data_IF_555454890556
#
_entry.id   IF_555454890556
#
_cell.length_a   1.000
_cell.length_b   1.000
_cell.length_c   1.000
_cell.angle_alpha   90.00
_cell.angle_beta   90.00
_cell.angle_gamma   90.00
#
_symmetry.space_group_name_H-M   'P 1'
#
loop_
_entity.id
_entity.type
_entity.pdbx_description
1 polymer ?
#
# COMPACT_ATOMS: atom_id res chain seq x y z
N UNK A 1 16.14 -21.93 19.14
CA UNK A 1 15.03 -22.34 17.59
C UNK A 1 15.55 -23.67 16.86
N UNK A 2 14.73 -24.74 17.02
CA UNK A 2 14.62 -25.80 16.59
C UNK A 2 14.06 -25.72 15.17
N UNK A 3 14.84 -26.85 14.45
CA UNK A 3 14.69 -26.64 12.80
C UNK A 3 13.15 -26.62 12.80
N UNK A 4 11.87 -27.36 13.39
CA UNK A 4 10.80 -27.46 13.24
C UNK A 4 9.89 -25.89 13.84
N UNK A 5 10.80 -24.92 14.56
CA UNK A 5 10.43 -23.84 15.05
C UNK A 5 11.01 -22.75 13.56
N UNK A 6 11.36 -22.89 12.47
CA UNK A 6 11.88 -22.57 11.62
C UNK A 6 11.02 -22.85 10.66
N UNK A 7 10.99 -24.43 10.25
CA UNK A 7 9.79 -24.71 8.98
C UNK A 7 8.42 -24.09 9.53
N UNK A 8 8.05 -24.40 10.89
CA UNK A 8 6.63 -23.82 10.98
C UNK A 8 6.39 -22.31 10.60
N UNK A 9 7.48 -21.60 11.28
CA UNK A 9 7.44 -19.63 10.84
C UNK A 9 7.73 -19.84 9.09
N UNK A 10 8.08 -20.88 8.45
CA UNK A 10 8.13 -20.51 6.70
C UNK A 10 7.29 -21.21 5.84
N UNK A 11 6.07 -21.77 7.00
CA UNK A 11 4.49 -22.44 6.54
C UNK A 11 3.65 -21.35 6.52
N UNK A 12 4.19 -20.54 7.92
CA UNK A 12 3.03 -19.43 8.68
C UNK A 12 3.15 -18.39 7.28
N UNK A 13 4.34 -18.27 7.45
CA UNK A 13 4.65 -16.89 6.15
C UNK A 13 4.18 -17.21 4.96
N UNK A 14 4.39 -18.25 3.94
CA UNK A 14 3.50 -18.75 2.83
C UNK A 14 2.51 -18.59 2.52
N UNK A 15 0.93 -19.39 4.03
CA UNK A 15 0.24 -19.16 4.11
C UNK A 15 -0.65 -17.18 4.14
N UNK A 16 0.39 -16.84 4.74
CA UNK A 16 -0.04 -15.30 4.78
C UNK A 16 0.32 -14.68 3.64
N UNK A 17 1.09 -15.37 2.96
CA UNK A 17 1.53 -14.38 1.12
C UNK A 17 0.43 -15.28 0.41
N UNK A 18 -0.39 -16.14 0.77
CA UNK A 18 -1.25 -17.10 -0.25
C UNK A 18 -2.37 -16.05 0.23
N UNK A 19 -2.96 -15.87 1.70
CA UNK A 19 -4.24 -15.34 1.68
C UNK A 19 -4.24 -13.73 1.21
N UNK A 20 -2.82 -12.85 1.04
CA UNK A 20 -2.87 -12.05 0.65
C UNK A 20 -3.29 -11.51 -0.85
N UNK A 21 -2.78 -12.69 -1.71
CA UNK A 21 -3.04 -12.98 -3.10
C UNK A 21 -4.63 -13.16 -3.25
N UNK A 22 -5.70 -13.38 -2.51
CA UNK A 22 -7.07 -13.43 -2.46
C UNK A 22 -7.60 -11.73 -2.19
N UNK A 23 -6.78 -10.79 -2.14
CA UNK A 23 -7.39 -9.02 -1.93
C UNK A 23 -6.96 -8.65 -2.66
N UNK A 24 -6.75 -9.36 -3.98
CA UNK A 24 -6.62 -8.61 -5.75
C UNK A 24 -7.97 -8.35 -5.74
N UNK A 25 -8.20 -7.07 -6.49
CA UNK A 25 -9.62 -6.74 -6.96
C UNK A 25 -9.24 -7.26 -8.61
N UNK A 26 -10.32 -7.67 -9.33
CA UNK A 26 -10.12 -7.96 -10.66
C UNK A 26 -9.71 -6.62 -11.89
N UNK A 27 -9.73 -5.55 -11.57
CA UNK A 27 -9.93 -4.26 -11.94
C UNK A 27 -8.26 -3.69 -11.69
N UNK A 28 -7.43 -4.16 -10.61
CA UNK A 28 -5.91 -3.96 -10.43
C UNK A 28 -5.26 -4.18 -11.63
N UNK A 29 -4.27 -3.45 -12.18
CA UNK A 29 -3.04 -4.02 -13.28
C UNK A 29 -1.85 -4.57 -11.85
N UNK A 30 -0.98 -4.90 -13.02
CA UNK A 30 0.19 -5.66 -11.74
C UNK A 30 0.80 -4.14 -10.95
N UNK A 31 0.95 -3.32 -11.79
CA UNK A 31 1.56 -2.10 -11.30
C UNK A 31 0.76 -1.46 -10.22
N UNK A 32 -0.10 -1.54 -9.83
CA UNK A 32 -1.05 -1.18 -8.47
C UNK A 32 -0.77 -2.49 -7.67
N UNK A 33 -0.93 -3.94 -7.85
CA UNK A 33 -0.92 -4.62 -6.97
C UNK A 33 0.24 -5.16 -6.04
N UNK A 34 1.01 -5.08 -7.22
CA UNK A 34 2.55 -5.30 -6.53
C UNK A 34 2.79 -4.43 -5.40
N UNK A 35 3.17 -3.23 -5.48
CA UNK A 35 3.37 -2.17 -4.26
C UNK A 35 1.89 -2.30 -3.31
N UNK A 36 0.76 -2.35 -3.57
CA UNK A 36 -0.41 -2.98 -2.81
C UNK A 36 -0.28 -3.99 -1.86
N UNK A 37 0.43 -5.07 -2.34
CA UNK A 37 0.36 -6.24 -1.88
C UNK A 37 1.72 -6.21 -0.80
N UNK A 38 2.44 -5.71 -1.25
CA UNK A 38 3.78 -4.46 -0.37
C UNK A 38 3.06 -4.71 1.10
N UNK A 39 2.52 -3.58 0.44
CA UNK A 39 1.42 -2.45 1.64
C UNK A 39 0.95 -3.67 2.93
N UNK A 40 0.12 -4.48 2.56
CA UNK A 40 -0.94 -5.33 2.94
C UNK A 40 0.08 -6.34 4.03
N UNK A 41 1.14 -7.10 2.77
CA UNK A 41 2.27 -8.29 4.05
C UNK A 41 2.87 -7.31 4.61
N UNK A 42 2.89 -6.07 4.95
CA UNK A 42 3.58 -5.58 6.03
C UNK A 42 3.19 -5.05 7.41
N UNK A 43 2.27 -4.54 6.53
CA UNK A 43 1.30 -4.30 8.04
C UNK A 43 -0.01 -5.13 8.23
N UNK A 44 -0.33 -6.36 8.35
CA UNK A 44 -0.64 -7.18 8.02
C UNK A 44 -1.12 -8.10 9.43
N UNK A 45 0.27 -7.99 9.90
CA UNK A 45 0.39 -8.88 11.30
C UNK A 45 -0.01 -7.33 12.26
N UNK A 46 -0.35 -6.43 12.71
CA UNK A 46 -0.69 -5.29 13.17
C UNK A 46 -2.38 -4.98 13.44
N UNK A 47 -3.08 -5.87 11.92
CA UNK A 47 -4.53 -5.77 11.25
C UNK A 47 -5.29 -7.03 11.44
N UNK A 48 -5.42 -7.82 12.69
CA UNK A 48 -5.88 -9.17 13.02
C UNK A 48 -7.49 -8.73 12.89
N UNK A 49 -8.28 -10.08 12.32
CA UNK A 49 -9.77 -10.33 13.01
C UNK A 49 -10.20 -9.36 11.94
N UNK A 50 -11.53 -8.22 12.90
CA UNK A 50 -11.87 -7.10 12.06
C UNK A 50 -11.36 -5.99 12.11
N UNK A 51 -9.94 -5.58 11.85
CA UNK A 51 -9.38 -4.40 11.99
C UNK A 51 -8.96 -4.88 10.18
N UNK A 52 -8.57 -6.42 9.72
CA UNK A 52 -8.62 -6.07 8.80
C UNK A 52 -9.30 -5.43 7.03
N UNK A 53 -10.40 -5.46 7.23
CA UNK A 53 -11.26 -4.39 6.34
C UNK A 53 -10.52 -3.20 6.31
N UNK A 54 -10.27 -2.63 7.56
CA UNK A 54 -9.65 -1.16 7.81
C UNK A 54 -8.31 -1.08 7.15
N UNK A 55 -7.53 -2.07 7.09
CA UNK A 55 -6.15 -2.21 6.49
C UNK A 55 -6.40 -2.53 4.83
N UNK A 56 -7.27 -3.22 4.57
CA UNK A 56 -7.73 -3.56 2.97
C UNK A 56 -8.26 -1.52 2.30
N UNK A 57 -8.94 -1.51 3.61
CA UNK A 57 -9.47 0.28 3.05
C UNK A 57 -8.08 1.25 2.98
N UNK A 58 -7.13 1.00 3.97
CA UNK A 58 -5.80 2.03 4.12
C UNK A 58 -5.23 1.64 3.00
N UNK A 59 -4.95 0.39 2.33
CA UNK A 59 -4.25 0.07 1.02
C UNK A 59 -4.36 0.49 -0.11
N UNK A 60 -6.32 0.82 -0.27
CA UNK A 60 -6.74 1.26 -1.52
C UNK A 60 -6.56 2.51 -1.52
N UNK A 61 -6.93 3.51 -0.32
CA UNK A 61 -6.22 4.94 -0.07
C UNK A 61 -5.03 5.33 -0.72
N UNK A 62 -4.11 4.40 -0.04
CA UNK A 62 -2.89 4.89 -0.75
C UNK A 62 -2.44 4.76 -2.14
N UNK A 63 -2.59 3.32 -2.45
CA UNK A 63 -2.86 3.08 -3.99
C UNK A 63 -3.33 4.21 -4.57
N UNK A 64 -4.77 4.82 -4.90
CA UNK A 64 -5.43 5.78 -4.94
C UNK A 64 -4.89 6.79 -5.10
N UNK A 65 -4.02 7.09 -4.03
CA UNK A 65 -3.55 8.34 -3.81
C UNK A 65 -2.10 8.26 -4.84
N UNK A 66 -1.40 7.48 -4.91
CA UNK A 66 -0.22 6.67 -5.57
C UNK A 66 -0.12 6.80 -7.02
N UNK A 67 -1.24 6.51 -7.47
CA UNK A 67 -1.51 5.52 -8.73
C UNK A 67 -2.67 6.72 -9.51
N UNK A 68 -3.33 7.08 -8.65
CA UNK A 68 -4.91 8.37 -9.57
C UNK A 68 -4.93 9.16 -8.81
N UNK A 69 -3.75 9.61 -8.22
CA UNK A 69 -3.78 11.00 -8.04
C UNK A 69 -5.00 11.54 -7.00
N UNK A 70 -5.51 10.58 -6.44
CA UNK A 70 -6.79 10.98 -5.40
C UNK A 70 -6.47 11.25 -4.19
N UNK A 71 -7.18 12.52 -3.55
CA UNK A 71 -6.85 13.35 -2.75
C UNK A 71 -7.63 12.90 -1.50
N UNK A 72 -7.09 13.03 -0.59
CA UNK A 72 -7.82 12.47 1.22
C UNK A 72 -7.77 13.60 2.02
N UNK A 73 -7.71 13.37 3.40
CA UNK A 73 -7.62 14.78 4.45
C UNK A 73 -6.00 14.31 4.59
N UNK A 74 -5.16 15.38 4.90
CA UNK A 74 -3.80 15.39 5.25
C UNK A 74 -3.39 14.15 6.48
N UNK A 75 -4.12 14.12 7.39
CA UNK A 75 -4.14 13.21 8.13
C UNK A 75 -3.75 11.86 7.94
N UNK A 76 -4.53 11.56 7.20
CA UNK A 76 -5.03 10.12 6.49
C UNK A 76 -3.89 9.46 5.79
N UNK A 77 -3.59 10.85 4.89
CA UNK A 77 -2.24 10.76 3.93
C UNK A 77 -1.07 10.57 4.59
N UNK A 78 -1.27 11.50 5.64
CA UNK A 78 0.46 10.79 6.30
C UNK A 78 0.46 9.63 6.89
N UNK A 79 -0.56 9.13 7.61
CA UNK A 79 -0.78 7.58 7.96
C UNK A 79 -0.41 6.82 7.21
N UNK A 80 -0.78 6.54 6.10
CA UNK A 80 -1.00 5.84 4.69
C UNK A 80 0.54 5.96 4.53
N UNK A 81 1.36 6.79 4.30
CA UNK A 81 2.75 7.15 3.79
C UNK A 81 3.48 6.77 4.80
N UNK A 82 2.92 7.00 5.81
CA UNK A 82 3.99 5.91 7.39
C UNK A 82 3.95 4.62 7.07
N UNK A 83 2.57 4.27 6.64
CA UNK A 83 2.08 2.27 6.64
C UNK A 83 3.12 2.39 5.14
N UNK A 84 3.27 2.96 4.53
CA UNK A 84 3.92 2.60 3.13
C UNK A 84 5.61 3.33 3.04
N UNK A 85 6.21 3.17 4.18
CA UNK A 85 7.86 3.90 4.19
C UNK A 85 8.63 2.44 3.59
N UNK A 86 9.25 2.76 2.43
CA UNK A 86 10.10 1.53 2.27
C UNK A 86 9.55 0.87 0.97
N UNK A 87 8.22 0.90 0.33
CA UNK A 87 7.72 0.46 -0.51
C UNK A 87 7.69 1.19 -1.61
N UNK A 88 8.54 0.84 -2.83
CA UNK A 88 9.29 1.25 -3.84
C UNK A 88 8.24 1.47 -4.94
N UNK A 89 8.04 2.07 -5.67
CA UNK A 89 6.96 2.48 -6.45
C UNK A 89 7.29 2.65 -7.54
N UNK A 90 8.18 1.92 -8.46
CA UNK A 90 8.14 2.35 -10.42
C UNK A 90 7.16 3.02 -11.12
N UNK A 91 7.76 4.26 -11.65
CA UNK A 91 7.04 4.94 -12.71
C UNK A 91 5.86 5.87 -11.56
N UNK A 92 5.66 6.36 -10.62
CA UNK A 92 4.74 6.57 -9.97
C UNK A 92 4.53 8.04 -10.79
N UNK A 93 2.98 8.22 -11.11
CA UNK A 93 2.88 9.34 -12.15
C UNK A 93 3.07 10.38 -11.30
N UNK A 94 3.09 11.85 -11.71
CA UNK A 94 3.61 12.70 -11.01
C UNK A 94 1.83 13.72 -11.26
N UNK A 95 1.40 13.87 -10.47
CA UNK A 95 -0.37 14.31 -10.35
C UNK A 95 0.46 16.03 -9.86
N UNK A 96 0.36 16.76 -10.99
CA UNK A 96 0.50 18.62 -10.70
C UNK A 96 -0.60 18.82 -10.84
N UNK A 97 -1.31 20.00 -9.53
CA UNK A 97 -2.34 20.66 -9.82
C UNK A 97 -2.21 21.87 -10.24
N UNK A 98 -3.86 22.53 -11.26
CA UNK A 98 -3.31 23.44 -11.81
C UNK A 98 -2.34 24.82 -10.66
N UNK A 99 -3.01 24.71 -10.08
CA UNK A 99 -2.17 25.63 -8.92
C UNK A 99 -0.46 25.72 -8.52
N UNK A 100 -0.02 24.60 -8.27
CA UNK A 100 0.93 24.35 -8.22
C UNK A 100 1.67 24.79 -9.57
N UNK A 101 1.40 24.57 -11.24
CA UNK A 101 1.83 24.57 -12.40
C UNK A 101 1.91 26.42 -12.10
N UNK A 102 0.63 27.02 -12.03
CA UNK A 102 0.54 28.74 -11.92
C UNK A 102 1.61 28.99 -10.58
N UNK A 103 1.65 28.40 -9.81
CA UNK A 103 3.51 29.27 -9.05
C UNK A 103 4.49 28.59 -9.17
N UNK A 104 4.71 27.44 -10.00
CA UNK A 104 5.74 27.63 -10.84
C UNK A 104 6.12 28.28 -11.93
N UNK A 105 5.40 28.67 -12.51
CA UNK A 105 5.11 30.11 -13.74
C UNK A 105 5.49 31.36 -13.42
N UNK A 106 5.16 31.68 -11.84
CA UNK A 106 5.17 32.95 -11.18
C UNK A 106 6.50 33.41 -10.75
N UNK A 107 7.42 31.93 -10.55
CA UNK A 107 8.76 32.20 -10.16
C UNK A 107 10.16 32.13 -11.09
N UNK A 108 9.58 32.05 -12.16
CA UNK A 108 10.07 32.06 -13.44
C UNK A 108 10.37 33.83 -14.11
#
# INVERSE_FOLDING_TARGET
MSAQDVEDFLLQNRAAADRVETYRGYWESDKHWEPRREFILRNISDFEGEHLDQLLSLSMVWANNVFMGCRYSAELLEKVTEMAEGIEVEDAPVFKTRDEIMKQQQNQ
#
